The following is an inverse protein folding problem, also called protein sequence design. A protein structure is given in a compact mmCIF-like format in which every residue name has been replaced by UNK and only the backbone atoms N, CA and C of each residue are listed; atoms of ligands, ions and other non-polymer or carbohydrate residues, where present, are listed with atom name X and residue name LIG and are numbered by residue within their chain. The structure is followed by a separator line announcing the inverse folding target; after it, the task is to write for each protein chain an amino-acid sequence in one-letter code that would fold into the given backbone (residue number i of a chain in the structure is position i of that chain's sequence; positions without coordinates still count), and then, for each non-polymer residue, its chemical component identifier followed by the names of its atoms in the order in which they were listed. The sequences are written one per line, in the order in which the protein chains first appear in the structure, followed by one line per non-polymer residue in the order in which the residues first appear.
data_IF_107319974207
#
_entry.id   IF_107319974207
#
_cell.length_a   1.000
_cell.length_b   1.000
_cell.length_c   1.000
_cell.angle_alpha   90.00
_cell.angle_beta   90.00
_cell.angle_gamma   90.00
#
_symmetry.space_group_name_H-M   'P 1'
#
loop_
_entity.id
_entity.type
_entity.pdbx_description
1 polymer ?
#
# COMPACT_ATOMS: atom_id res chain seq x y z
N UNK A 1 -6.22 -14.84 -2.13
CA UNK A 1 -5.90 -13.78 -2.87
C UNK A 1 -5.73 -12.20 -2.26
N UNK A 2 -6.75 -11.93 -0.78
CA UNK A 2 -6.24 -10.43 -0.71
C UNK A 2 -4.63 -9.95 0.00
N UNK A 3 -3.80 -11.08 -0.02
CA UNK A 3 -2.19 -11.33 0.30
C UNK A 3 -1.44 -10.34 -1.10
N UNK A 4 -1.64 -10.87 -1.86
CA UNK A 4 -1.15 -10.53 -2.82
C UNK A 4 -1.63 -8.71 -3.87
N UNK A 5 -2.53 -8.41 -3.29
CA UNK A 5 -3.48 -7.55 -3.94
C UNK A 5 -2.62 -6.27 -3.11
N UNK A 6 -2.55 -6.65 -1.69
CA UNK A 6 -1.23 -5.80 -0.55
C UNK A 6 -0.55 -5.55 -1.01
N UNK A 7 0.52 -6.98 -1.16
CA UNK A 7 1.85 -6.50 -1.60
C UNK A 7 1.96 -5.41 -2.98
N UNK A 8 1.04 -6.24 -4.02
CA UNK A 8 0.98 -4.83 -4.89
C UNK A 8 0.73 -3.20 -4.86
N UNK A 9 -0.15 -3.47 -3.70
CA UNK A 9 -0.57 -1.82 -3.19
C UNK A 9 0.90 -1.28 -2.83
N UNK A 10 1.43 -1.87 -1.81
CA UNK A 10 2.93 -0.95 -1.15
C UNK A 10 3.84 -1.08 -2.32
N UNK A 11 4.10 -2.44 -3.41
CA UNK A 11 5.11 -2.29 -3.78
C UNK A 11 4.66 -0.88 -4.87
N UNK A 12 3.73 -0.76 -5.41
CA UNK A 12 3.80 0.52 -6.42
C UNK A 12 3.89 1.95 -5.64
N UNK A 13 3.55 1.86 -4.35
CA UNK A 13 3.62 3.26 -3.42
C UNK A 13 5.09 3.11 -3.07
N UNK A 14 5.43 2.21 -2.72
CA UNK A 14 6.82 2.61 -2.23
C UNK A 14 8.19 2.47 -3.04
N UNK A 15 7.73 1.43 -4.12
CA UNK A 15 8.96 1.06 -5.15
C UNK A 15 9.27 2.18 -6.40
N UNK A 16 7.44 1.97 -6.99
CA UNK A 16 7.35 2.76 -8.21
C UNK A 16 7.14 4.13 -7.61
N UNK A 17 6.38 4.49 -6.36
CA UNK A 17 5.95 5.73 -6.70
C UNK A 17 4.92 6.50 -7.37
N UNK A 18 4.02 5.10 -7.79
CA UNK A 18 3.06 5.86 -8.56
C UNK A 18 1.84 4.92 -8.36
N UNK A 19 0.81 5.63 -8.59
CA UNK A 19 -0.64 5.43 -8.45
C UNK A 19 -0.93 3.26 -8.74
N UNK A 20 -1.38 2.68 -7.84
CA UNK A 20 -1.49 1.01 -7.83
C UNK A 20 -2.04 0.94 -9.11
N UNK A 21 -3.05 1.82 -9.43
CA UNK A 21 -3.46 1.31 -10.43
C UNK A 21 -2.95 1.81 -11.94
N UNK A 22 -2.10 2.34 -11.95
CA UNK A 22 -1.40 2.83 -13.11
C UNK A 22 0.27 1.94 -13.42
N UNK A 23 0.68 1.58 -11.72
CA UNK A 23 1.86 1.05 -11.55
C UNK A 23 1.57 -0.63 -12.57
N UNK A 24 3.11 -0.95 -12.43
CA UNK A 24 3.13 -2.45 -13.25
C UNK A 24 4.48 -3.46 -12.86
N UNK A 25 4.91 -4.46 -12.92
CA UNK A 25 5.67 -4.71 -12.81
C UNK A 25 7.11 -4.56 -13.87
N UNK A 26 6.91 -4.15 -14.82
CA UNK A 26 7.67 -3.80 -15.77
C UNK A 26 7.29 -2.52 -16.19
N UNK A 27 7.83 -1.06 -16.36
CA UNK A 27 8.22 -0.07 -17.11
C UNK A 27 8.53 -0.07 -17.99
N UNK A 28 7.35 -0.14 -18.97
CA UNK A 28 8.18 -0.15 -20.54
C UNK A 28 8.34 1.64 -21.06
N UNK A 29 9.21 1.90 -21.11
CA UNK A 29 9.78 3.02 -21.73
C UNK A 29 10.55 2.86 -23.36
N UNK A 30 9.83 2.44 -24.10
CA UNK A 30 10.50 2.13 -25.52
C UNK A 30 11.82 3.26 -26.28
N UNK A 31 13.24 2.34 -26.54
CA UNK A 31 13.79 3.22 -26.72
C UNK A 31 13.92 4.25 -27.71
N UNK A 32 12.72 4.16 -28.80
CA UNK A 32 12.68 5.18 -29.70
C UNK A 32 11.48 6.02 -29.33
N UNK A 33 11.12 5.75 -28.66
CA UNK A 33 9.40 6.99 -28.09
C UNK A 33 10.06 7.99 -27.22
N UNK A 34 11.22 8.72 -27.62
CA UNK A 34 11.29 10.39 -27.03
C UNK A 34 10.81 11.16 -28.23
N UNK A 35 10.53 12.49 -27.24
CA UNK A 35 9.97 13.66 -27.65
C UNK A 35 10.56 14.44 -28.87
N UNK A 36 10.63 14.92 -29.49
CA UNK A 36 11.50 15.48 -31.08
C UNK A 36 11.82 16.52 -30.36
N UNK A 37 13.24 16.40 -30.43
CA UNK A 37 14.43 17.33 -30.19
C UNK A 37 15.34 16.48 -29.33
N UNK A 38 14.78 14.91 -28.67
CA UNK A 38 15.75 14.47 -28.17
C UNK A 38 16.39 13.32 -28.76
N UNK A 39 17.84 13.02 -28.60
CA UNK A 39 19.29 12.11 -29.00
C UNK A 39 18.36 10.58 -28.54
N UNK A 40 18.59 10.10 -29.41
CA UNK A 40 18.07 8.46 -29.45
C UNK A 40 19.13 7.42 -29.02
N UNK A 41 19.06 7.42 -27.49
CA UNK A 41 20.18 6.04 -26.74
C UNK A 41 20.41 5.48 -27.88
N UNK A 42 22.11 5.02 -27.60
CA UNK A 42 22.32 3.96 -28.01
C UNK A 42 21.99 2.43 -27.51
N UNK A 43 22.09 1.46 -28.12
CA UNK A 43 21.48 0.35 -28.12
C UNK A 43 21.88 -0.08 -26.70
N UNK A 44 22.74 -0.48 -26.30
CA UNK A 44 23.56 -1.09 -24.95
C UNK A 44 23.61 -0.56 -23.83
N UNK A 45 23.45 0.88 -24.44
CA UNK A 45 23.13 2.24 -22.21
C UNK A 45 21.85 2.05 -22.27
N UNK A 46 21.17 1.92 -23.69
CA UNK A 46 19.55 1.71 -22.72
C UNK A 46 19.06 0.55 -22.29
N UNK A 47 19.55 -0.70 -22.81
CA UNK A 47 19.34 -2.03 -22.14
C UNK A 47 19.56 -2.24 -20.93
N UNK A 48 21.12 -1.58 -20.92
CA UNK A 48 21.75 -2.12 -19.57
C UNK A 48 21.15 -1.15 -17.94
N UNK A 49 20.78 0.01 -18.58
CA UNK A 49 19.97 0.71 -17.71
C UNK A 49 18.50 0.13 -17.38
N UNK A 50 17.70 -0.83 -18.79
CA UNK A 50 16.58 -1.32 -17.98
C UNK A 50 16.48 -2.30 -17.32
N UNK A 51 18.08 -3.17 -17.68
CA UNK A 51 18.20 -4.05 -16.65
C UNK A 51 18.08 -4.03 -15.57
N UNK A 52 18.86 -2.90 -15.21
CA UNK A 52 19.40 -2.08 -13.44
C UNK A 52 17.80 -2.23 -12.94
N UNK A 53 17.04 -1.23 -13.77
CA UNK A 53 16.18 -0.85 -13.37
C UNK A 53 15.12 -2.32 -13.04
N UNK A 54 14.85 -2.91 -14.04
CA UNK A 54 14.28 -4.11 -13.65
C UNK A 54 14.93 -4.67 -12.18
N UNK A 55 16.29 -5.01 -11.82
CA UNK A 55 16.62 -5.70 -11.34
C UNK A 55 16.71 -5.08 -9.81
N UNK A 56 16.72 -3.70 -9.74
CA UNK A 56 16.39 -2.98 -8.28
C UNK A 56 14.90 -2.91 -8.16
N UNK A 57 14.20 -2.57 -9.01
CA UNK A 57 13.23 -3.32 -8.32
C UNK A 57 12.39 -4.55 -8.50
N UNK A 58 13.37 -5.37 -8.70
CA UNK A 58 12.44 -7.31 -8.27
C UNK A 58 13.12 -7.43 -6.84
N UNK A 59 15.01 -6.83 -6.60
CA UNK A 59 15.32 -6.84 -5.16
C UNK A 59 14.49 -6.11 -4.48
N UNK A 60 14.18 -4.84 -4.55
CA UNK A 60 12.75 -4.35 -3.68
C UNK A 60 11.67 -5.28 -3.05
N UNK A 61 11.29 -6.13 -4.62
CA UNK A 61 10.07 -6.80 -4.56
C UNK A 61 10.17 -7.82 -3.09
N UNK A 62 11.38 -8.37 -3.64
CA UNK A 62 11.70 -9.97 -2.52
C UNK A 62 11.78 -9.19 -0.93
N UNK A 63 12.57 -7.96 -1.22
CA UNK A 63 12.74 -7.52 0.00
C UNK A 63 11.32 -7.10 0.87
N UNK A 64 10.19 -6.78 0.30
CA UNK A 64 8.99 -6.39 0.66
C UNK A 64 8.11 -7.62 1.22
N UNK A 65 7.96 -8.18 0.44
CA UNK A 65 7.38 -9.95 0.39
C UNK A 65 7.78 -10.56 1.54
N UNK A 66 9.19 -10.16 1.56
CA UNK A 66 9.66 -11.16 2.69
C UNK A 66 9.06 -10.27 4.29
N UNK A 67 9.40 -8.91 4.14
CA UNK A 67 8.74 -8.33 5.09
C UNK A 67 7.42 -8.32 5.34
N UNK A 68 6.88 -8.68 4.60
CA UNK A 68 5.10 -8.84 4.73
C UNK A 68 4.61 -10.32 5.16
N UNK A 69 5.83 -11.17 4.70
CA UNK A 69 5.38 -12.54 5.16
C UNK A 69 6.08 -12.51 6.60
N UNK A 70 6.99 -11.97 6.65
CA UNK A 70 7.35 -11.99 8.70
C UNK A 70 6.31 -11.06 8.93
N UNK A 71 5.40 -10.16 8.67
CA UNK A 71 4.39 -9.49 9.61
C UNK A 71 3.16 -10.24 9.96
N UNK A 72 3.06 -10.90 8.43
CA UNK A 72 1.95 -12.16 8.41
C UNK A 72 1.67 -13.05 9.69
N UNK A 73 3.31 -13.99 9.37
CA UNK A 73 3.88 -14.74 10.36
C UNK A 73 3.69 -14.29 11.68
N UNK A 74 4.12 -13.21 12.04
CA UNK A 74 4.05 -12.96 13.96
C UNK A 74 2.76 -12.40 14.04
N UNK A 75 2.00 -11.49 12.90
CA UNK A 75 0.18 -12.19 13.73
C UNK A 75 -0.49 -13.06 13.36
N UNK A 76 0.39 -14.29 13.21
CA UNK A 76 -0.84 -15.59 13.20
C UNK A 76 -0.18 -16.31 14.64
N UNK A 77 0.66 -15.99 15.13
CA UNK A 77 1.28 -16.31 16.60
C UNK A 77 0.30 -16.60 17.62
N UNK A 78 -0.41 -17.54 18.40
CA UNK A 78 -0.86 -18.09 19.09
C UNK A 78 -1.70 -17.13 20.24
N UNK A 79 0.14 -16.11 20.70
CA UNK A 79 -0.33 -15.07 21.56
C UNK A 79 -1.14 -14.03 21.33
N UNK A 80 -1.21 -13.57 19.79
CA UNK A 80 -1.84 -12.58 19.55
C UNK A 80 -3.57 -12.71 19.14
N UNK A 81 -3.68 -13.98 19.06
CA UNK A 81 -5.04 -14.97 18.95
C UNK A 81 -6.64 -14.06 19.54
N UNK A 82 -6.22 -13.07 20.59
CA UNK A 82 -7.08 -12.44 21.36
C UNK A 82 -6.50 -11.11 21.42
N UNK A 83 -6.27 -10.78 20.47
CA UNK A 83 -6.45 -9.36 20.19
C UNK A 83 -7.13 -8.76 19.05
N UNK A 84 -8.01 -8.02 20.19
CA UNK A 84 -8.79 -6.97 19.81
C UNK A 84 -8.65 -5.51 19.61
N UNK A 85 -9.12 -4.72 18.54
CA UNK A 85 -8.87 -3.11 18.68
C UNK A 85 -10.03 -2.54 19.13
N UNK A 86 -9.60 -1.37 20.13
CA UNK A 86 -10.29 -1.05 20.74
C UNK A 86 -11.45 -0.05 20.19
N UNK A 87 -11.28 0.18 19.07
CA UNK A 87 -12.28 0.79 18.01
C UNK A 87 -13.27 -0.11 17.73
N UNK A 88 -13.07 -1.52 18.01
CA UNK A 88 -13.99 -2.29 17.44
C UNK A 88 -14.79 -2.99 18.46
N UNK A 89 -14.25 -3.04 20.06
CA UNK A 89 -14.85 -2.59 21.02
C UNK A 89 -16.57 -2.20 21.20
N UNK A 90 -17.53 -3.15 21.63
CA UNK A 90 -18.60 -2.77 21.40
C UNK A 90 -18.64 -1.54 22.73
N UNK A 91 -18.77 0.31 22.81
CA UNK A 91 -19.29 1.03 23.13
C UNK A 91 -19.64 0.30 24.76
N UNK A 92 -19.20 0.53 26.02
CA UNK A 92 -19.60 0.56 27.45
C UNK A 92 -20.84 1.31 27.39
N UNK A 93 -21.64 0.73 28.26
CA UNK A 93 -22.75 1.31 28.59
C UNK A 93 -22.71 2.87 29.02
N UNK A 94 -21.73 3.32 29.55
CA UNK A 94 -21.49 4.49 29.98
C UNK A 94 -21.27 6.11 29.24
N UNK A 95 -20.32 5.22 27.85
CA UNK A 95 -20.19 5.88 26.64
C UNK A 95 -21.40 6.23 26.01
N UNK A 96 -22.42 5.17 25.76
CA UNK A 96 -23.41 5.39 25.30
C UNK A 96 -24.22 5.92 25.56
N UNK A 97 -24.35 6.57 26.90
CA UNK A 97 -25.17 7.33 28.06
C UNK A 97 -24.62 8.55 27.76
N UNK A 98 -23.93 8.67 27.36
CA UNK A 98 -23.65 10.42 27.39
C UNK A 98 -23.74 10.95 25.75
N UNK A 99 -23.48 9.99 24.72
CA UNK A 99 -24.54 10.19 23.18
C UNK A 99 -25.83 10.63 23.20
N UNK A 100 -26.66 9.83 23.90
CA UNK A 100 -28.10 10.04 24.43
C UNK A 100 -28.44 11.48 25.02
N UNK A 101 -27.76 12.06 26.01
CA UNK A 101 -27.65 13.14 26.88
C UNK A 101 -27.21 14.55 25.44
N UNK A 102 -26.08 14.05 24.66
CA UNK A 102 -25.79 15.31 23.34
C UNK A 102 -27.14 15.01 22.63
N UNK A 103 -27.87 14.20 22.07
CA UNK A 103 -28.78 14.18 21.40
C UNK A 103 -29.86 14.52 21.91
N UNK A 104 -30.46 14.90 23.37
CA UNK A 104 -31.52 14.93 24.00
C UNK A 104 -30.52 16.67 23.66
N UNK A 105 -30.11 17.40 23.85
CA UNK A 105 -29.70 18.96 23.82
C UNK A 105 -29.83 19.39 22.52
N UNK A 106 -29.42 18.57 21.56
CA UNK A 106 -29.68 18.98 20.20
C UNK A 106 -30.50 19.27 20.11
N UNK A 107 -31.76 18.30 19.80
CA UNK A 107 -33.29 18.37 20.05
C UNK A 107 -33.93 19.32 20.37
N UNK A 108 -33.07 19.52 21.54
CA UNK A 108 -33.95 20.69 22.33
C UNK A 108 -33.50 22.57 22.13
N UNK A 109 -32.35 22.59 20.70
CA UNK A 109 -31.76 23.43 20.71
C UNK A 109 -32.98 23.59 19.20
N UNK A 110 -33.29 22.89 18.30
CA UNK A 110 -33.63 22.92 17.15
C UNK A 110 -35.07 23.41 17.53
N UNK A 111 -35.87 22.85 18.21
CA UNK A 111 -37.24 23.25 18.80
C UNK A 111 -37.65 24.38 19.24
#
# INVERSE_FOLDING_TARGET
MLFASLVWFRSTVFLENIHPLLGGYIRLKGRKNRRPGYPIESFWIYYVKRFADFFRYSVGMIQLVSEMYGLVRTATLPEFADYEDIATKPETTETAGGLSLIQKQKRAVVA
#
